data_IF_121692064438
#
_entry.id   IF_121692064438
#
_cell.length_a   1.000
_cell.length_b   1.000
_cell.length_c   1.000
_cell.angle_alpha   90.00
_cell.angle_beta   90.00
_cell.angle_gamma   90.00
#
_symmetry.space_group_name_H-M   'P 1'
#
loop_
_entity.id
_entity.type
_entity.pdbx_description
1 polymer ?
#
# COMPACT_ATOMS: atom_id res chain seq x y z
N UNK A 1 11.75 9.09 -5.04
CA UNK A 1 11.27 9.37 -3.69
C UNK A 1 11.48 7.96 -2.59
N UNK A 2 12.17 7.96 -1.12
CA UNK A 2 12.15 6.85 -0.78
C UNK A 2 10.42 6.14 -0.07
N UNK A 3 9.88 5.16 -0.80
CA UNK A 3 8.84 4.54 -0.21
C UNK A 3 8.72 3.40 0.90
N UNK A 4 8.52 3.66 1.67
CA UNK A 4 8.20 2.87 3.25
C UNK A 4 7.09 2.06 3.08
N UNK A 5 6.86 0.85 3.45
CA UNK A 5 5.32 -0.19 3.44
C UNK A 5 5.71 -0.63 4.22
N UNK A 6 4.89 -0.82 5.92
CA UNK A 6 4.63 -1.95 6.71
C UNK A 6 3.51 -2.29 7.31
N UNK A 7 3.36 -3.26 7.49
CA UNK A 7 2.31 -4.17 8.52
C UNK A 7 2.98 -4.71 9.23
N UNK A 8 2.78 -4.21 10.26
CA UNK A 8 3.64 -5.15 11.71
C UNK A 8 2.32 -6.30 12.16
N UNK A 9 1.62 -6.07 11.74
CA UNK A 9 0.58 -7.20 12.47
C UNK A 9 0.87 -8.67 11.33
N UNK A 10 1.68 -8.21 10.45
CA UNK A 10 1.73 -9.21 9.45
C UNK A 10 3.61 -9.55 8.86
N UNK A 11 3.91 -9.05 9.87
CA UNK A 11 5.57 -8.83 10.00
C UNK A 11 6.09 -8.49 8.43
N UNK A 12 6.18 -6.98 7.85
CA UNK A 12 6.52 -6.87 6.24
C UNK A 12 6.72 -5.53 6.99
N UNK A 13 7.98 -5.16 6.23
CA UNK A 13 8.71 -3.87 6.14
C UNK A 13 9.62 -3.41 4.81
N UNK A 14 9.09 -3.06 3.73
CA UNK A 14 9.70 -2.65 2.42
C UNK A 14 9.79 -1.54 2.50
N UNK A 15 11.09 -0.92 2.36
CA UNK A 15 12.10 0.28 2.13
C UNK A 15 12.27 0.13 0.41
N UNK A 16 11.78 1.08 -0.23
CA UNK A 16 11.80 0.78 -1.69
C UNK A 16 12.57 2.30 -2.11
N UNK A 17 12.89 2.32 -3.08
CA UNK A 17 13.67 3.79 -3.83
C UNK A 17 12.98 3.65 -5.38
N UNK A 18 12.03 4.63 -5.07
CA UNK A 18 11.10 4.47 -6.23
C UNK A 18 11.20 6.26 -7.26
N UNK A 19 11.57 6.58 -8.07
CA UNK A 19 11.24 7.64 -9.18
C UNK A 19 9.98 7.89 -10.18
N UNK A 20 9.60 6.99 -10.17
CA UNK A 20 8.40 6.85 -10.78
C UNK A 20 7.07 5.66 -10.15
N UNK A 21 5.74 6.29 -10.54
CA UNK A 21 4.39 5.20 -10.04
C UNK A 21 4.72 3.85 -10.65
N UNK A 22 4.83 3.82 -12.21
CA UNK A 22 4.92 2.90 -12.55
C UNK A 22 6.09 1.37 -12.28
N UNK A 23 7.11 1.91 -11.21
CA UNK A 23 7.96 0.96 -10.51
C UNK A 23 7.52 0.14 -9.20
N UNK A 24 6.42 0.66 -9.20
CA UNK A 24 5.41 -0.64 -7.98
C UNK A 24 3.87 -0.60 -7.88
N UNK A 25 3.55 -1.79 -8.19
CA UNK A 25 2.05 -1.48 -8.53
C UNK A 25 1.85 -2.92 -6.88
N UNK A 26 0.44 -2.17 -6.40
CA UNK A 26 -0.54 -2.72 -5.84
C UNK A 26 -1.94 -3.39 -6.17
N UNK A 27 -1.97 -4.42 -5.70
CA UNK A 27 -3.24 -5.44 -6.32
C UNK A 27 -3.90 -5.73 -5.05
N UNK A 28 -5.23 -5.34 -4.83
CA UNK A 28 -6.06 -6.28 -4.18
C UNK A 28 -6.86 -7.72 -4.66
N UNK A 29 -5.92 -8.66 -3.57
CA UNK A 29 -7.03 -10.14 -4.11
C UNK A 29 -7.86 -10.37 -3.10
N UNK A 30 -8.88 -11.27 -3.41
CA UNK A 30 -9.94 -11.84 -2.61
C UNK A 30 -9.85 -11.55 -1.03
N UNK A 31 -8.84 -11.48 -0.13
CA UNK A 31 -8.34 -11.57 1.26
C UNK A 31 -6.67 -11.53 1.24
N UNK A 32 -6.23 -10.62 0.52
CA UNK A 32 -5.01 -10.35 0.32
C UNK A 32 -4.44 -8.49 -0.68
N UNK A 33 -3.19 -8.13 0.29
CA UNK A 33 -2.89 -7.16 -0.38
C UNK A 33 -1.16 -7.52 -1.38
N UNK A 34 -1.51 -7.79 -2.49
CA UNK A 34 0.06 -7.65 -3.16
C UNK A 34 0.56 -6.28 -3.63
N UNK A 35 1.91 -6.60 -3.65
CA UNK A 35 2.74 -5.57 -3.58
C UNK A 35 4.17 -5.83 -4.60
N UNK A 36 4.02 -5.46 -6.30
CA UNK A 36 4.92 -5.90 -6.93
C UNK A 36 5.75 -4.61 -7.08
N UNK A 37 7.15 -5.35 -6.62
CA UNK A 37 8.38 -4.27 -7.36
C UNK A 37 9.18 -5.03 -7.72
N UNK A 38 9.71 -4.65 -9.08
CA UNK A 38 11.19 -5.45 -9.60
C UNK A 38 11.27 -7.02 -9.83
N UNK A 39 9.81 -7.76 -10.39
CA UNK A 39 9.51 -8.29 -10.41
C UNK A 39 9.31 -9.38 -9.66
N UNK A 40 9.49 -8.87 -7.79
CA UNK A 40 9.33 -9.65 -6.68
C UNK A 40 7.62 -9.13 -6.29
N UNK A 41 6.88 -10.15 -6.04
CA UNK A 41 5.57 -9.94 -5.03
C UNK A 41 5.59 -10.14 -3.58
N UNK A 42 5.34 -9.60 -3.03
CA UNK A 42 5.15 -9.26 -1.48
C UNK A 42 3.68 -9.47 -1.07
N UNK A 43 2.96 -10.56 -0.44
CA UNK A 43 1.53 -10.57 -0.10
C UNK A 43 1.26 -10.44 1.22
N UNK A 44 0.44 -9.56 1.54
CA UNK A 44 -0.13 -9.71 3.23
C UNK A 44 -1.51 -10.24 3.02
N UNK A 45 -1.45 -11.02 3.53
CA UNK A 45 -2.48 -11.70 3.59
C UNK A 45 -3.55 -11.25 4.98
N UNK A 46 -5.01 -10.83 4.63
CA UNK A 46 -5.61 -10.22 5.54
C UNK A 46 -7.37 -11.15 5.68
N UNK A 47 -7.68 -10.74 6.67
CA UNK A 47 -9.19 -11.51 7.24
C UNK A 47 -10.29 -10.14 6.51
N UNK A 48 -9.82 -9.36 6.31
CA UNK A 48 -11.19 -8.46 5.22
C UNK A 48 -11.41 -8.32 4.08
N UNK A 49 -12.91 -7.86 3.89
CA UNK A 49 -13.28 -7.97 2.31
C UNK A 49 -12.93 -7.46 1.30
N UNK A 50 -12.81 -8.11 0.11
CA UNK A 50 -12.28 -7.21 -1.05
C UNK A 50 -12.57 -5.75 -1.03
N UNK A 51 -14.10 -5.72 -0.86
CA UNK A 51 -14.28 -4.01 -1.15
C UNK A 51 -13.14 -2.95 0.13
N UNK A 52 -12.59 -3.33 1.11
CA UNK A 52 -12.05 -2.82 2.04
C UNK A 52 -10.85 -2.57 1.74
N UNK A 53 -9.94 -3.76 0.97
CA UNK A 53 -9.16 -3.89 0.40
C UNK A 53 -8.69 -3.28 -1.05
N UNK A 54 -9.63 -3.16 -1.55
CA UNK A 54 -9.71 -1.65 -2.89
C UNK A 54 -9.87 -0.71 -2.77
N UNK A 55 -10.50 -0.40 -1.67
CA UNK A 55 -10.23 1.04 -1.08
C UNK A 55 -8.74 1.70 -0.41
N UNK A 56 -8.49 0.53 0.40
CA UNK A 56 -7.15 0.78 1.14
C UNK A 56 -5.89 0.85 -0.14
N UNK A 57 -6.05 0.52 -1.54
CA UNK A 57 -4.96 0.31 -2.22
C UNK A 57 -5.39 1.79 -3.31
N UNK A 58 -6.52 2.10 -3.40
CA UNK A 58 -6.73 3.18 -4.21
C UNK A 58 -6.09 4.48 -3.96
N UNK A 59 -6.64 4.37 -2.03
CA UNK A 59 -5.90 5.68 -1.16
C UNK A 59 -4.33 5.22 -1.39
N UNK A 60 -3.55 4.00 -1.37
CA UNK A 60 -2.07 3.74 -1.27
C UNK A 60 -1.42 4.73 -2.52
N UNK A 61 -2.29 3.68 -3.88
CA UNK A 61 -1.76 4.79 -4.90
C UNK A 61 -2.10 6.30 -4.98
N UNK A 62 -2.59 7.48 -4.54
CA UNK A 62 -3.52 8.27 -4.85
C UNK A 62 -2.58 9.15 -3.63
N UNK A 63 -1.82 8.53 -2.36
CA UNK A 63 -0.87 9.23 -1.80
C UNK A 63 0.51 8.98 -2.44
N UNK A 64 0.31 7.75 -3.28
CA UNK A 64 1.56 7.85 -4.03
C UNK A 64 2.08 9.11 -5.26
N UNK A 65 0.78 8.86 -5.82
CA UNK A 65 0.70 10.01 -6.95
C UNK A 65 0.35 11.42 -6.25
N UNK A 66 0.36 12.13 -5.13
CA UNK A 66 -0.01 13.31 -4.52
C UNK A 66 1.61 13.52 -4.47
N UNK A 67 2.49 12.32 -3.29
CA UNK A 67 4.13 13.14 -3.29
C UNK A 67 4.79 12.74 -3.88
N UNK A 68 4.66 11.75 -5.68
CA UNK A 68 5.56 12.43 -6.76
C UNK A 68 5.30 13.39 -7.01
N UNK A 69 3.78 13.95 -7.61
CA UNK A 69 4.12 15.11 -8.07
C UNK A 69 4.27 16.43 -7.06
N UNK A 70 4.42 16.10 -5.98
CA UNK A 70 5.10 17.46 -4.63
C UNK A 70 6.58 16.72 -4.70
N UNK A 71 7.03 16.00 -5.37
CA UNK A 71 8.76 15.77 -5.56
C UNK A 71 9.05 15.63 -3.62
N UNK A 72 8.06 14.54 -2.69
CA UNK A 72 8.35 14.58 -1.45
C UNK A 72 9.66 13.39 -1.63
N UNK A 73 10.63 13.53 -0.76
CA UNK A 73 11.93 12.84 -0.24
C UNK A 73 11.46 11.59 0.31
N UNK A 74 9.79 11.57 1.01
CA UNK A 74 9.70 9.86 1.35
C UNK A 74 8.43 9.70 1.56
N UNK A 75 7.78 8.94 1.78
CA UNK A 75 6.37 8.67 1.70
C UNK A 75 6.21 7.43 2.77
N UNK A 76 5.69 7.35 3.72
CA UNK A 76 5.44 6.25 4.75
C UNK A 76 3.96 5.51 4.43
N UNK A 77 3.49 4.19 4.56
CA UNK A 77 2.46 3.59 4.33
C UNK A 77 2.20 2.65 5.35
N UNK A 78 1.35 2.88 6.25
CA UNK A 78 0.79 1.96 7.84
C UNK A 78 -0.03 1.26 6.42
N UNK A 79 -0.16 0.26 6.47
CA UNK A 79 -1.02 -0.81 5.81
C UNK A 79 -2.69 -1.19 6.90
N UNK A 80 -2.01 -1.22 8.05
CA UNK A 80 -2.75 -1.56 9.04
C UNK A 80 -3.52 -0.19 9.34
N UNK A 81 -2.84 0.73 9.22
CA UNK A 81 -3.98 1.47 10.20
C UNK A 81 -5.09 2.39 9.00
N UNK A 82 -4.15 2.05 7.32
CA UNK A 82 -4.79 2.21 6.45
C UNK A 82 -6.53 1.46 6.57
N UNK A 83 -6.01 -0.34 6.52
CA UNK A 83 -7.64 -0.72 7.01
C UNK A 83 -8.01 -0.76 7.95
N UNK A 84 -7.46 -0.30 8.94
CA UNK A 84 -8.41 -0.03 10.18
C UNK A 84 -9.57 1.71 9.76
N UNK A 85 -8.79 2.55 9.65
CA UNK A 85 -9.05 3.64 8.96
C UNK A 85 -10.74 2.87 8.11
N UNK A 86 -10.14 2.62 6.84
CA UNK A 86 -10.97 2.33 5.80
C UNK A 86 -12.53 1.74 7.03
N UNK A 87 -12.19 0.47 6.79
CA UNK A 87 -13.23 -0.34 8.05
C UNK A 87 -14.17 0.37 8.44
N UNK A 88 -13.37 1.61 9.11
CA UNK A 88 -14.68 2.61 10.53
C UNK A 88 -15.20 3.44 8.92
N UNK A 89 -14.80 3.86 7.80
CA UNK A 89 -15.11 4.75 6.53
C UNK A 89 -16.92 3.91 6.63
N UNK A 90 -16.40 2.61 6.09
CA UNK A 90 -17.68 1.86 5.47
C UNK A 90 -18.77 1.47 6.43
N UNK A 91 -18.18 1.15 8.21
CA UNK A 91 -19.67 1.32 9.00
C UNK A 91 -20.50 2.06 8.70
#
# INVERSE_FOLDING_TARGET
MILEIHSYDKELFLTLGIEKHSQITFAAKRTSIEIIHNGTTHQIKTDKEFGILLNVICIIRERIDESLEENDKSLVIDIDELIENTCKELE
#
